data_IF_214306094940
#
_entry.id   IF_214306094940
#
_cell.length_a   1.000
_cell.length_b   1.000
_cell.length_c   1.000
_cell.angle_alpha   90.00
_cell.angle_beta   90.00
_cell.angle_gamma   90.00
#
_symmetry.space_group_name_H-M   'P 1'
#
loop_
_entity.id
_entity.type
_entity.pdbx_description
1 polymer ?
#
# COMPACT_ATOMS: atom_id res chain seq x y z
N UNK A 1 32.50 -12.24 4.47
CA UNK A 1 31.15 -12.19 4.39
C UNK A 1 30.35 -12.36 3.19
N UNK A 2 30.04 -13.27 2.77
CA UNK A 2 29.59 -13.96 1.87
C UNK A 2 27.95 -13.10 1.48
N UNK A 3 27.55 -12.32 0.14
CA UNK A 3 27.17 -11.96 -0.30
C UNK A 3 25.74 -13.01 -0.58
N UNK A 4 25.01 -13.67 -0.39
CA UNK A 4 23.65 -14.45 -0.41
C UNK A 4 23.22 -14.45 -1.59
N UNK A 5 22.94 -14.85 -2.47
CA UNK A 5 22.06 -14.62 -3.84
C UNK A 5 20.69 -13.72 -3.34
N UNK A 6 20.44 -12.25 -3.65
CA UNK A 6 19.26 -12.18 -3.54
C UNK A 6 17.94 -12.78 -4.22
N UNK A 7 17.01 -13.10 -3.71
CA UNK A 7 16.30 -13.54 -4.65
C UNK A 7 15.89 -12.07 -5.98
N UNK A 8 15.06 -12.46 -6.78
CA UNK A 8 14.14 -11.44 -7.85
C UNK A 8 13.71 -10.97 -7.42
N UNK A 9 12.95 -9.74 -7.52
CA UNK A 9 11.93 -8.61 -6.54
C UNK A 9 11.06 -8.64 -7.54
N UNK A 10 9.97 -8.63 -7.65
CA UNK A 10 9.07 -7.66 -8.35
C UNK A 10 8.64 -6.42 -8.11
N UNK A 11 9.30 -5.37 -8.79
CA UNK A 11 9.20 -4.07 -8.08
C UNK A 11 7.68 -3.36 -8.11
N UNK A 12 6.68 -3.96 -8.92
CA UNK A 12 5.30 -3.29 -8.77
C UNK A 12 4.85 -4.36 -7.61
N UNK A 13 5.14 -4.98 -6.82
CA UNK A 13 4.97 -5.63 -5.89
C UNK A 13 4.97 -5.01 -4.22
N UNK A 14 6.06 -3.74 -4.46
CA UNK A 14 6.70 -3.39 -3.72
C UNK A 14 6.83 -1.72 -3.70
N UNK A 15 6.78 -0.51 -2.90
CA UNK A 15 6.70 0.69 -3.39
C UNK A 15 8.04 0.67 -2.02
N UNK A 16 7.75 0.12 -0.65
CA UNK A 16 9.26 -0.19 -0.12
C UNK A 16 9.95 -1.52 0.13
N UNK A 17 11.40 -1.55 -0.51
CA UNK A 17 11.54 -2.93 -0.21
C UNK A 17 11.74 -3.15 1.12
N UNK A 18 12.01 -4.88 1.16
CA UNK A 18 12.09 -5.05 2.57
C UNK A 18 13.44 -4.75 3.08
N UNK A 19 14.78 -4.87 2.42
CA UNK A 19 16.00 -4.63 2.57
C UNK A 19 16.05 -2.53 3.68
N UNK A 20 15.25 -2.05 3.08
CA UNK A 20 15.00 -0.96 3.91
C UNK A 20 14.64 -0.82 5.28
N UNK A 21 13.62 -1.90 5.21
CA UNK A 21 12.92 -2.28 6.93
C UNK A 21 14.21 -3.18 7.73
N UNK A 22 14.53 -3.85 7.06
CA UNK A 22 16.53 -4.90 7.67
C UNK A 22 16.98 -3.56 8.16
N UNK A 23 17.17 -2.71 7.59
CA UNK A 23 18.16 -1.37 7.88
C UNK A 23 17.65 -0.71 8.72
N UNK A 24 16.43 -0.36 8.78
CA UNK A 24 15.58 0.36 10.02
C UNK A 24 15.92 -0.31 11.03
N UNK A 25 15.81 -1.75 11.04
CA UNK A 25 16.11 -2.98 12.38
C UNK A 25 17.30 -3.17 12.63
N UNK A 26 17.98 -2.72 11.80
CA UNK A 26 19.87 -3.07 12.26
C UNK A 26 19.98 -1.54 12.81
N UNK A 27 19.27 -0.06 12.31
CA UNK A 27 20.00 0.74 12.89
C UNK A 27 19.37 1.49 13.42
N UNK A 28 18.00 1.98 13.72
CA UNK A 28 16.82 2.86 14.20
C UNK A 28 16.71 2.37 15.11
N UNK A 29 15.96 3.85 15.81
CA UNK A 29 15.55 4.06 17.46
C UNK A 29 14.52 2.53 17.76
N UNK A 30 14.34 2.60 19.03
CA UNK A 30 13.13 1.42 19.19
C UNK A 30 12.02 1.05 18.95
N UNK A 31 11.61 2.95 18.82
CA UNK A 31 10.31 2.63 18.04
C UNK A 31 9.98 2.61 16.84
N UNK A 32 11.08 3.07 16.15
CA UNK A 32 11.54 2.69 14.52
C UNK A 32 11.42 1.26 14.70
N UNK A 33 12.18 0.81 14.99
CA UNK A 33 12.32 -0.93 15.12
C UNK A 33 10.80 -1.66 15.22
N UNK A 34 9.78 -1.10 16.10
CA UNK A 34 8.67 -1.37 15.95
C UNK A 34 7.80 -1.27 14.76
N UNK A 35 7.77 -0.10 14.47
CA UNK A 35 7.24 0.19 13.42
C UNK A 35 7.61 -0.66 12.11
N UNK A 36 9.12 -1.00 11.82
CA UNK A 36 9.96 -1.35 10.71
C UNK A 36 9.24 -3.19 10.81
N UNK A 37 9.15 -3.44 12.32
CA UNK A 37 8.61 -4.97 12.26
C UNK A 37 7.53 -5.02 11.59
N UNK A 38 6.62 -4.30 12.45
CA UNK A 38 5.50 -4.45 11.94
C UNK A 38 4.92 -4.47 10.26
N UNK A 39 5.62 -3.42 9.54
CA UNK A 39 5.24 -3.14 8.23
C UNK A 39 5.71 -4.33 7.82
N UNK A 40 7.12 -4.65 8.00
CA UNK A 40 7.69 -6.17 7.42
C UNK A 40 6.56 -7.12 7.43
N UNK A 41 5.65 -7.72 8.78
CA UNK A 41 4.50 -8.59 9.00
C UNK A 41 4.00 -8.70 7.86
N UNK A 42 3.00 -7.13 8.15
CA UNK A 42 2.45 -6.63 7.46
C UNK A 42 2.46 -6.90 5.53
N UNK A 43 3.62 -6.21 5.30
CA UNK A 43 3.90 -6.54 3.80
C UNK A 43 4.05 -7.67 3.26
N UNK A 44 4.88 -8.67 3.89
CA UNK A 44 5.00 -10.28 3.87
C UNK A 44 3.57 -10.70 3.60
N UNK A 45 3.01 -10.76 4.75
CA UNK A 45 1.66 -11.29 4.48
C UNK A 45 0.61 -10.90 3.21
N UNK A 46 0.75 -9.24 2.99
CA UNK A 46 0.11 -9.16 1.81
C UNK A 46 1.04 -9.90 0.62
N UNK A 47 1.72 -9.69 0.41
CA UNK A 47 2.93 -10.46 -0.51
C UNK A 47 2.79 -11.46 -0.88
N UNK A 48 2.49 -12.51 0.27
CA UNK A 48 2.07 -13.95 0.56
C UNK A 48 0.51 -14.20 0.05
N UNK A 49 -0.33 -13.45 0.37
CA UNK A 49 -2.05 -13.28 -0.27
C UNK A 49 -2.30 -13.25 -1.73
N UNK A 50 -1.08 -12.24 -1.77
CA UNK A 50 -1.11 -11.80 -3.79
C UNK A 50 -0.65 -13.01 -4.45
N UNK A 51 0.46 -13.76 -3.95
CA UNK A 51 0.79 -15.01 -4.82
C UNK A 51 -0.25 -16.01 -4.77
N UNK A 52 -1.20 -16.83 -3.64
CA UNK A 52 -1.78 -17.43 -3.59
C UNK A 52 -3.47 -16.48 -4.45
N UNK A 53 -3.24 -15.96 -4.20
CA UNK A 53 -5.24 -15.40 -4.64
C UNK A 53 -5.11 -14.74 -6.43
N UNK A 54 -3.95 -14.37 -7.25
CA UNK A 54 -3.56 -14.21 -8.33
C UNK A 54 -4.45 -13.78 -9.01
N UNK A 55 -4.74 -12.37 -9.56
CA UNK A 55 -5.17 -11.71 -10.67
C UNK A 55 -7.11 -11.53 -10.36
N UNK A 56 -7.68 -11.60 -9.09
CA UNK A 56 -9.40 -11.24 -9.26
C UNK A 56 -8.99 -9.85 -10.03
N UNK A 57 -9.36 -9.72 -11.18
CA UNK A 57 -9.42 -8.73 -11.94
C UNK A 57 -10.67 -7.82 -12.12
N UNK A 58 -11.40 -7.18 -11.39
CA UNK A 58 -12.84 -6.44 -11.58
C UNK A 58 -12.21 -5.18 -12.32
N UNK A 59 -12.90 -5.93 -13.93
CA UNK A 59 -13.10 -5.36 -15.17
C UNK A 59 -13.41 -4.06 -14.75
N UNK A 60 -13.12 -2.99 -15.13
CA UNK A 60 -13.41 -1.46 -14.91
C UNK A 60 -13.79 -1.00 -16.62
N UNK A 61 -15.20 -0.26 -17.51
CA UNK A 61 -15.15 -0.46 -18.63
C UNK A 61 -14.04 1.02 -18.16
N UNK A 62 -12.86 0.81 -19.57
CA UNK A 62 -12.02 1.84 -19.33
C UNK A 62 -13.00 2.89 -20.14
N UNK A 63 -12.15 4.18 -19.83
CA UNK A 63 -12.95 5.46 -20.69
C UNK A 63 -14.02 6.08 -19.71
N UNK A 64 -14.30 6.27 -18.40
CA UNK A 64 -14.65 6.91 -17.40
C UNK A 64 -13.79 6.71 -16.28
N UNK A 65 -13.61 8.25 -15.84
CA UNK A 65 -13.18 8.22 -14.23
C UNK A 65 -14.08 7.61 -13.04
N UNK A 66 -13.52 6.65 -12.22
CA UNK A 66 -14.51 6.56 -10.93
C UNK A 66 -13.54 6.23 -9.84
N UNK A 67 -13.76 7.10 -8.96
CA UNK A 67 -12.60 7.09 -7.63
C UNK A 67 -13.50 6.96 -6.43
N UNK A 68 -12.77 5.91 -5.37
CA UNK A 68 -13.86 5.71 -4.68
C UNK A 68 -12.77 5.52 -3.03
N UNK A 69 -12.96 6.37 -2.40
CA UNK A 69 -11.31 6.57 -0.97
C UNK A 69 -12.35 6.07 -0.09
N UNK A 70 -11.39 4.95 0.88
CA UNK A 70 -11.77 4.63 2.31
C UNK A 70 -10.56 4.61 3.13
N UNK A 71 -11.49 4.88 4.30
CA UNK A 71 -10.24 4.69 5.65
C UNK A 71 -10.39 3.61 5.92
N UNK A 72 -9.34 2.93 6.56
CA UNK A 72 -9.19 1.70 7.38
C UNK A 72 -9.27 1.64 8.68
N UNK A 73 -9.32 2.51 9.46
CA UNK A 73 -9.56 2.89 10.52
C UNK A 73 -8.18 2.70 11.07
N UNK A 74 -7.41 2.94 10.94
CA UNK A 74 -5.88 2.37 11.73
C UNK A 74 -5.51 0.88 11.59
N UNK A 75 -6.33 0.05 10.82
CA UNK A 75 -6.50 -0.97 11.08
C UNK A 75 -6.43 -1.77 9.46
N UNK A 76 -6.47 -3.17 9.16
CA UNK A 76 -6.32 -3.67 7.80
C UNK A 76 -7.26 -4.30 7.50
N UNK A 77 -8.10 -4.33 8.24
CA UNK A 77 -9.58 -4.79 7.49
C UNK A 77 -10.20 -3.98 6.14
N UNK A 78 -10.55 -4.39 5.06
CA UNK A 78 -10.31 -3.42 4.10
C UNK A 78 -12.19 -3.41 3.35
N UNK A 79 -12.77 -3.19 2.34
CA UNK A 79 -12.73 -2.15 2.47
C UNK A 79 -12.11 -0.71 3.01
N UNK A 80 -12.91 -0.55 4.31
CA UNK A 80 -13.21 0.10 5.26
C UNK A 80 -14.58 1.21 5.41
N UNK A 81 -14.43 2.24 5.90
CA UNK A 81 -15.27 3.35 5.75
C UNK A 81 -15.27 4.32 4.40
N UNK A 82 -16.25 4.38 4.09
CA UNK A 82 -16.12 5.21 2.48
C UNK A 82 -15.82 6.50 2.90
N UNK A 83 -14.97 7.45 2.64
CA UNK A 83 -15.03 8.82 2.58
C UNK A 83 -15.46 9.98 1.14
N UNK A 84 -14.81 9.18 0.68
CA UNK A 84 -15.44 10.27 -1.40
C UNK A 84 -14.91 9.61 -2.79
N UNK A 85 -15.91 9.64 -3.13
CA UNK A 85 -16.08 9.03 -4.35
C UNK A 85 -15.97 10.42 -5.50
N UNK A 86 -16.07 9.68 -6.93
CA UNK A 86 -15.80 10.63 -7.79
C UNK A 86 -16.85 11.90 -7.94
N UNK A 87 -16.59 13.32 -8.13
CA UNK A 87 -17.06 14.59 -7.97
C UNK A 87 -17.77 14.79 -6.48
N UNK A 88 -17.46 14.08 -5.61
CA UNK A 88 -17.42 14.70 -4.02
C UNK A 88 -16.97 16.18 -3.62
N UNK A 89 -17.07 16.62 -3.06
CA UNK A 89 -16.46 17.78 -2.66
C UNK A 89 -15.75 17.39 -1.72
N UNK A 90 -13.99 18.42 -1.54
CA UNK A 90 -12.86 18.18 -0.85
C UNK A 90 -13.42 17.56 0.34
N UNK A 91 -12.51 16.33 1.08
CA UNK A 91 -12.75 16.58 2.91
C UNK A 91 -12.22 17.01 3.49
N UNK A 92 -12.10 17.39 4.76
CA UNK A 92 -11.41 17.63 6.19
C UNK A 92 -9.85 17.02 5.92
N UNK A 93 -10.26 15.80 5.62
CA UNK A 93 -8.95 14.90 5.90
C UNK A 93 -8.04 14.98 4.81
N UNK A 94 -6.44 15.53 4.58
CA UNK A 94 -5.70 15.50 3.86
C UNK A 94 -5.29 14.31 2.67
N UNK A 95 -5.15 13.35 3.79
CA UNK A 95 -4.72 12.08 3.13
C UNK A 95 -5.74 11.60 2.29
N UNK A 96 -6.96 11.74 2.84
CA UNK A 96 -8.15 11.81 2.09
C UNK A 96 -8.03 11.93 0.03
N UNK A 97 -7.94 13.49 0.53
CA UNK A 97 -7.51 14.31 -1.07
C UNK A 97 -6.35 13.81 -1.58
N UNK A 98 -5.36 13.72 -1.04
CA UNK A 98 -3.80 12.91 -1.56
C UNK A 98 -4.16 11.43 -2.06
N UNK A 99 -5.03 10.65 -1.44
CA UNK A 99 -5.19 10.03 -1.92
C UNK A 99 -6.43 9.79 -3.39
N UNK A 100 -6.96 10.54 -3.17
CA UNK A 100 -8.46 10.90 -4.80
C UNK A 100 -7.60 11.39 -5.39
N UNK A 101 -6.57 12.44 -5.26
CA UNK A 101 -5.59 13.48 -6.63
C UNK A 101 -4.68 12.40 -7.21
N UNK A 102 -4.19 12.06 -6.29
CA UNK A 102 -2.88 10.98 -6.84
C UNK A 102 -3.85 9.47 -7.80
N UNK A 103 -5.05 9.07 -6.82
CA UNK A 103 -5.44 8.62 -8.17
C UNK A 103 -6.28 9.12 -9.24
N UNK A 104 -6.22 10.06 -9.67
CA UNK A 104 -6.74 11.00 -10.55
C UNK A 104 -5.94 11.15 -11.54
N UNK A 105 -4.63 11.38 -10.92
CA UNK A 105 -2.97 11.58 -11.93
C UNK A 105 -3.14 10.58 -12.68
N UNK A 106 -3.01 9.29 -11.91
CA UNK A 106 -2.94 8.19 -12.52
C UNK A 106 -3.79 7.30 -13.43
N UNK A 107 -4.56 8.62 -13.81
CA UNK A 107 -6.21 8.10 -14.73
C UNK A 107 -5.90 8.97 -15.89
N UNK A 108 -5.72 10.14 -15.48
CA UNK A 108 -5.28 11.12 -16.88
C UNK A 108 -3.70 11.11 -17.50
#
# INVERSE_FOLDING_TARGET
MAWGKRPHRCPICCILPPQMMDHILRYGEDEDRDWAMETLRSSEQFRGRRKVIGNVSFAVSPGQKRRAIYDAKNGTTLPGVFRRGEGDPPSDDEAVNEAYDGAGATYD
#
